data_IF_896561175963
#
_entry.id   IF_896561175963
#
_cell.length_a   1.000
_cell.length_b   1.000
_cell.length_c   1.000
_cell.angle_alpha   90.00
_cell.angle_beta   90.00
_cell.angle_gamma   90.00
#
_symmetry.space_group_name_H-M   'P 1'
#
loop_
_entity.id
_entity.type
_entity.pdbx_description
1 polymer ?
#
# COMPACT_ATOMS: atom_id res chain seq x y z
N UNK A 1 -0.59 -15.55 -10.03
CA UNK A 1 -2.07 -15.25 -10.40
C UNK A 1 -2.47 -15.36 -9.20
N UNK A 2 -2.95 -14.11 -8.57
CA UNK A 2 -3.68 -14.09 -7.44
C UNK A 2 -5.27 -14.27 -7.75
N UNK A 3 -5.91 -14.99 -6.51
CA UNK A 3 -7.01 -15.75 -6.83
C UNK A 3 -8.25 -14.75 -5.61
N UNK A 4 -9.17 -13.99 -7.22
CA UNK A 4 -10.18 -13.12 -6.45
C UNK A 4 -11.03 -13.63 -5.37
N UNK A 5 -11.27 -15.00 -5.27
CA UNK A 5 -11.94 -15.40 -3.99
C UNK A 5 -10.83 -15.40 -2.27
N UNK A 6 -9.69 -15.14 -2.54
CA UNK A 6 -9.05 -14.81 -1.58
C UNK A 6 -9.54 -13.32 -0.90
N UNK A 7 -9.80 -12.51 -1.38
CA UNK A 7 -9.83 -10.99 -1.05
C UNK A 7 -11.52 -11.24 -0.67
N UNK A 8 -12.51 -11.64 -1.33
CA UNK A 8 -13.40 -11.48 -1.02
C UNK A 8 -13.68 -12.49 0.42
N UNK A 9 -12.43 -13.63 0.66
CA UNK A 9 -12.86 -14.60 1.87
C UNK A 9 -12.34 -13.30 2.98
N UNK A 10 -11.52 -12.40 2.39
CA UNK A 10 -10.64 -11.82 3.98
C UNK A 10 -10.68 -10.38 3.80
N UNK A 11 -11.92 -9.98 3.08
CA UNK A 11 -12.05 -8.42 3.58
C UNK A 11 -13.20 -8.13 3.94
N UNK A 12 -13.83 -6.87 4.02
CA UNK A 12 -14.86 -6.66 5.11
C UNK A 12 -16.15 -6.18 3.88
N UNK A 13 -15.92 -6.23 2.70
CA UNK A 13 -16.83 -5.68 1.92
C UNK A 13 -16.41 -6.14 -0.13
N UNK A 14 -17.10 -5.91 -0.66
CA UNK A 14 -17.14 -6.12 -2.21
C UNK A 14 -16.27 -5.17 -2.80
N UNK A 15 -16.15 -3.98 -2.09
CA UNK A 15 -15.54 -2.68 -2.72
C UNK A 15 -14.00 -2.84 -2.19
N UNK A 16 -13.92 -3.25 -0.88
CA UNK A 16 -12.22 -3.52 0.13
C UNK A 16 -12.01 -4.58 -0.61
N UNK A 17 -12.57 -6.07 -1.64
CA UNK A 17 -11.81 -6.99 -1.79
C UNK A 17 -11.85 -6.68 -3.64
N UNK A 18 -12.42 -5.89 -4.12
CA UNK A 18 -11.93 -5.29 -5.29
C UNK A 18 -10.50 -4.61 -5.69
N UNK A 19 -10.47 -3.46 -4.39
CA UNK A 19 -9.42 -2.71 -4.35
C UNK A 19 -8.37 -3.50 -3.77
N UNK A 20 -8.43 -4.30 -2.88
CA UNK A 20 -7.01 -5.48 -2.50
C UNK A 20 -6.54 -6.12 -3.57
N UNK A 21 -7.56 -6.75 -4.49
CA UNK A 21 -7.32 -7.36 -5.33
C UNK A 21 -6.08 -6.58 -6.46
N UNK A 22 -6.89 -5.37 -6.92
CA UNK A 22 -6.53 -4.79 -8.02
C UNK A 22 -5.01 -4.13 -7.50
N UNK A 23 -4.78 -3.72 -6.37
CA UNK A 23 -3.34 -3.23 -5.82
C UNK A 23 -2.66 -3.99 -5.36
N UNK A 24 -3.04 -5.30 -5.07
CA UNK A 24 -1.86 -6.41 -4.68
C UNK A 24 -1.23 -6.70 -6.24
N UNK A 25 -2.42 -7.13 -7.56
CA UNK A 25 -1.53 -7.48 -8.70
C UNK A 25 -1.15 -6.39 -9.31
N UNK A 26 -1.29 -4.81 -9.05
CA UNK A 26 -0.66 -3.89 -9.50
C UNK A 26 0.94 -3.31 -8.98
N UNK A 27 1.22 -3.81 -7.52
CA UNK A 27 2.29 -3.89 -6.51
C UNK A 27 3.12 -4.82 -6.79
N UNK A 28 2.57 -6.07 -7.57
CA UNK A 28 3.20 -7.32 -8.19
C UNK A 28 3.90 -6.82 -9.42
N UNK A 29 3.02 -6.16 -10.35
CA UNK A 29 3.61 -6.17 -11.58
C UNK A 29 4.47 -4.98 -11.66
N UNK A 30 4.84 -4.40 -10.33
CA UNK A 30 5.78 -3.15 -10.10
C UNK A 30 7.00 -3.76 -9.76
N UNK A 31 6.91 -5.02 -9.62
CA UNK A 31 8.41 -5.70 -9.51
C UNK A 31 8.93 -5.38 -7.65
N UNK A 32 8.06 -5.11 -7.12
CA UNK A 32 8.27 -4.19 -5.64
C UNK A 32 8.68 -6.54 -4.63
N UNK A 33 7.97 -6.81 -5.08
CA UNK A 33 8.27 -8.06 -4.25
C UNK A 33 9.79 -8.92 -4.24
N UNK A 34 10.26 -8.67 -5.80
CA UNK A 34 11.33 -9.14 -6.03
C UNK A 34 12.36 -8.30 -5.72
N UNK A 35 12.31 -7.26 -5.00
CA UNK A 35 13.34 -6.37 -4.55
C UNK A 35 13.48 -6.70 -2.76
N UNK A 36 11.67 -6.70 -2.34
CA UNK A 36 11.81 -6.49 -1.02
C UNK A 36 11.18 -7.70 -0.64
N UNK A 37 12.07 -8.29 0.05
CA UNK A 37 11.15 -9.77 0.82
C UNK A 37 9.71 -9.24 1.48
N UNK A 38 8.87 -10.60 1.82
CA UNK A 38 8.24 -10.71 2.41
C UNK A 38 7.98 -12.39 2.54
N UNK A 39 8.01 -12.57 3.73
CA UNK A 39 8.22 -14.23 4.24
C UNK A 39 6.91 -14.74 4.47
N UNK A 40 5.58 -14.09 4.51
CA UNK A 40 4.28 -14.14 4.49
C UNK A 40 3.60 -14.05 2.82
N UNK A 41 2.61 -14.36 2.92
CA UNK A 41 2.01 -14.41 1.61
C UNK A 41 1.63 -12.90 1.57
N UNK A 42 2.08 -12.65 0.19
CA UNK A 42 2.10 -11.20 -0.57
C UNK A 42 0.40 -10.35 -0.75
N UNK A 43 -0.34 -11.32 -0.85
CA UNK A 43 -1.83 -10.79 -0.60
C UNK A 43 -1.75 -10.39 0.64
N UNK A 44 -1.59 -10.48 1.78
CA UNK A 44 -1.84 -10.28 3.30
C UNK A 44 -1.62 -8.93 3.57
N UNK A 45 -1.10 -8.17 2.54
CA UNK A 45 -0.24 -6.46 2.66
C UNK A 45 -1.72 -5.98 2.34
N UNK A 46 -2.15 -6.20 1.01
CA UNK A 46 -2.62 -5.11 0.47
C UNK A 46 -4.51 -5.80 0.90
N UNK A 47 -4.75 -7.29 1.39
CA UNK A 47 -5.59 -7.03 3.38
C UNK A 47 -5.55 -6.11 3.87
N UNK A 48 -4.64 -6.34 4.73
CA UNK A 48 -4.19 -4.96 5.71
C UNK A 48 -4.72 -3.73 5.70
N UNK A 49 -4.19 -3.56 4.47
CA UNK A 49 -4.50 -2.12 3.72
C UNK A 49 -6.03 -1.77 3.97
N UNK A 50 -6.69 -2.44 3.60
CA UNK A 50 -8.18 -2.55 3.04
C UNK A 50 -8.85 -2.86 4.36
N UNK A 51 -8.44 -3.33 5.13
CA UNK A 51 -8.38 -3.47 6.83
C UNK A 51 -8.69 -2.13 7.57
N UNK A 52 -7.74 -1.66 7.74
CA UNK A 52 -7.18 -0.56 8.10
C UNK A 52 -7.87 0.73 7.77
N UNK A 53 -8.07 0.71 6.21
CA UNK A 53 -8.98 1.97 6.55
C UNK A 53 -10.55 1.94 6.15
N UNK A 54 -11.10 0.34 6.30
CA UNK A 54 -12.29 -0.48 6.33
C UNK A 54 -12.53 0.20 8.06
N UNK A 55 -11.58 -0.24 8.91
CA UNK A 55 -11.47 -0.12 10.33
C UNK A 55 -11.96 1.11 10.60
N UNK A 56 -11.20 2.26 10.43
CA UNK A 56 -11.17 3.83 10.72
C UNK A 56 -12.12 4.71 9.55
N UNK A 57 -13.33 3.40 9.10
CA UNK A 57 -14.36 3.93 7.93
C UNK A 57 -14.28 4.92 7.16
N UNK A 58 -12.61 5.04 6.48
CA UNK A 58 -12.29 5.46 4.99
C UNK A 58 -13.39 5.35 3.99
N UNK A 59 -14.35 6.34 3.37
CA UNK A 59 -14.65 5.83 2.31
C UNK A 59 -14.24 5.59 0.95
N UNK A 60 -14.72 4.37 0.12
CA UNK A 60 -13.98 3.25 -0.69
C UNK A 60 -13.36 4.13 -1.74
N UNK A 61 -14.33 5.48 -1.90
CA UNK A 61 -13.41 6.51 -3.13
C UNK A 61 -12.23 6.89 -2.71
N UNK A 62 -11.89 7.74 -1.30
CA UNK A 62 -10.85 7.88 -0.78
C UNK A 62 -9.56 6.75 -0.53
N UNK A 63 -10.26 5.58 -0.20
CA UNK A 63 -9.24 4.41 -0.07
C UNK A 63 -8.27 4.11 -1.84
N UNK A 64 -9.65 4.15 -3.12
CA UNK A 64 -8.70 4.16 -4.01
C UNK A 64 -7.75 4.88 -4.33
N UNK A 65 -8.17 6.47 -3.62
CA UNK A 65 -6.99 7.61 -3.93
C UNK A 65 -6.22 7.16 -2.93
N UNK A 66 -5.88 6.90 -1.60
CA UNK A 66 -4.97 6.76 -1.24
C UNK A 66 -4.15 5.25 -2.01
N UNK A 67 -4.24 4.70 -1.95
CA UNK A 67 -4.15 3.24 -2.85
C UNK A 67 -3.05 3.36 -4.16
N UNK A 68 -3.73 4.54 -5.14
CA UNK A 68 -3.60 4.65 -6.08
C UNK A 68 -2.59 5.82 -5.97
N UNK A 69 -2.50 6.55 -5.10
CA UNK A 69 -1.12 7.56 -4.61
C UNK A 69 0.28 6.44 -4.42
N UNK A 70 -0.29 5.73 -3.16
CA UNK A 70 0.72 4.50 -3.23
C UNK A 70 1.16 3.93 -3.92
N UNK A 71 0.74 3.22 -5.15
CA UNK A 71 1.06 2.57 -6.89
C UNK A 71 1.83 3.90 -7.17
N UNK A 72 1.88 4.86 -7.19
CA UNK A 72 2.21 6.08 -7.42
C UNK A 72 3.94 5.90 -7.19
N UNK A 73 3.92 6.38 -5.82
CA UNK A 73 5.45 6.15 -5.27
C UNK A 73 6.11 5.14 -5.15
N UNK A 74 5.22 3.84 -4.89
CA UNK A 74 6.06 2.61 -5.81
C UNK A 74 6.73 2.37 -7.23
N UNK A 75 5.74 3.13 -8.13
CA UNK A 75 6.26 3.07 -9.28
C UNK A 75 7.85 3.89 -9.21
N UNK A 76 7.13 5.16 -9.16
CA UNK A 76 8.84 6.35 -8.67
C UNK A 76 9.58 5.43 -8.25
N UNK A 77 9.89 4.44 -6.87
CA UNK A 77 10.76 3.42 -6.26
C UNK A 77 11.44 3.08 -7.14
N UNK A 78 10.40 2.17 -7.93
CA UNK A 78 11.23 0.76 -8.50
C UNK A 78 12.08 1.17 -9.86
N UNK A 79 11.38 2.53 -10.35
CA UNK A 79 12.49 2.95 -11.46
C UNK A 79 14.05 3.73 -10.38
N UNK A 80 14.02 4.06 -9.33
CA UNK A 80 15.32 4.80 -8.58
C UNK A 80 15.49 4.06 -7.39
N UNK A 81 15.37 2.37 -7.70
CA UNK A 81 15.97 2.04 -6.33
C UNK A 81 17.09 1.30 -6.23
N UNK A 82 18.28 1.59 -7.59
CA UNK A 82 19.51 1.41 -7.20
C UNK A 82 20.14 2.75 -6.81
N UNK A 83 19.40 3.64 -7.11
CA UNK A 83 20.38 4.97 -6.55
C UNK A 83 20.10 4.95 -4.97
N UNK A 84 19.11 4.53 -4.55
CA UNK A 84 19.01 4.27 -3.04
C UNK A 84 19.55 3.32 -1.86
N UNK A 85 20.63 3.08 -2.17
CA UNK A 85 21.70 2.05 -1.15
C UNK A 85 20.77 2.10 0.35
N UNK A 86 20.40 3.20 1.17
CA UNK A 86 19.81 3.16 2.46
C UNK A 86 18.87 2.42 2.43
N UNK A 87 17.83 2.74 1.53
CA UNK A 87 16.46 1.94 1.05
C UNK A 87 16.78 0.48 1.58
N UNK A 88 17.96 -0.45 0.86
CA UNK A 88 17.82 -1.60 1.17
C UNK A 88 18.75 -1.97 2.43
N UNK A 89 19.45 -1.11 3.32
CA UNK A 89 19.60 -0.93 4.46
C UNK A 89 18.56 -1.02 5.62
N UNK A 90 17.86 -0.22 5.30
CA UNK A 90 16.88 0.00 6.62
C UNK A 90 15.26 -0.25 6.12
N UNK A 91 14.92 -0.80 4.67
CA UNK A 91 13.66 -1.56 4.12
C UNK A 91 14.69 -3.16 3.55
N UNK A 92 14.12 -3.98 4.51
CA UNK A 92 14.65 -4.85 4.45
C UNK A 92 13.06 -5.67 3.98
N UNK A 93 12.06 -5.43 4.06
CA UNK A 93 10.64 -5.82 4.72
C UNK A 93 9.17 -5.38 3.44
N UNK A 94 9.04 -5.97 2.82
CA UNK A 94 7.87 -5.21 1.90
C UNK A 94 6.68 -5.01 2.21
N UNK A 95 6.24 -5.98 3.51
CA UNK A 95 5.13 -4.99 4.37
C UNK A 95 5.19 -3.72 4.86
N UNK A 96 6.34 -3.61 5.51
CA UNK A 96 6.24 -1.90 6.11
C UNK A 96 7.00 -0.91 5.09
N UNK A 97 7.49 -1.84 3.91
CA UNK A 97 7.36 -0.70 2.80
C UNK A 97 5.91 -0.20 1.90
N UNK A 98 5.31 -0.98 1.89
CA UNK A 98 3.98 -0.77 1.25
C UNK A 98 3.11 -0.31 1.90
N UNK A 99 2.51 -0.34 3.46
CA UNK A 99 1.79 -0.24 4.71
C UNK A 99 2.41 1.68 4.84
N UNK A 100 3.37 1.64 5.13
CA UNK A 100 3.74 3.19 5.50
C UNK A 100 3.90 4.23 4.18
N UNK A 101 4.48 3.62 2.94
CA UNK A 101 3.92 4.86 1.82
C UNK A 101 2.68 4.80 1.80
N UNK A 102 1.74 3.76 1.84
CA UNK A 102 0.10 4.38 2.19
C UNK A 102 -0.15 5.27 2.74
N UNK A 103 0.25 4.88 3.80
CA UNK A 103 0.23 5.78 5.32
C UNK A 103 0.80 7.35 4.96
N UNK A 104 1.58 7.38 3.75
CA UNK A 104 2.38 8.84 3.85
C UNK A 104 1.15 9.38 2.95
N UNK A 105 0.86 8.80 1.85
CA UNK A 105 -0.33 8.54 0.88
C UNK A 105 -1.81 9.24 1.94
N UNK A 106 -2.25 8.84 2.52
CA UNK A 106 -3.19 8.82 3.05
C UNK A 106 -3.15 9.88 4.08
N UNK A 107 -1.94 10.24 4.35
CA UNK A 107 -1.88 11.33 5.03
C UNK A 107 -2.01 12.53 4.46
N UNK A 108 -0.91 12.48 3.18
CA UNK A 108 -1.30 14.00 2.17
C UNK A 108 -2.78 13.79 1.71
N UNK A 109 -3.76 13.30 1.75
CA UNK A 109 -4.55 13.07 1.18
C UNK A 109 -5.97 13.54 1.50
N UNK A 110 -5.93 13.22 2.83
CA UNK A 110 -6.82 12.78 3.77
C UNK A 110 -7.27 14.14 4.97
N UNK A 111 -7.90 14.68 5.19
CA UNK A 111 -8.32 15.81 6.09
C UNK A 111 -8.15 15.60 7.60
N UNK A 112 -8.47 14.44 7.52
CA UNK A 112 -8.61 13.75 9.27
C UNK A 112 -7.61 12.01 8.92
N UNK A 113 -6.76 12.45 8.70
CA UNK A 113 -5.73 11.26 8.82
C UNK A 113 -5.69 10.35 10.28
N UNK A 114 -6.34 8.90 9.58
CA UNK A 114 -5.78 7.88 10.76
C UNK A 114 -4.63 8.09 11.23
N UNK A 115 -4.18 8.22 12.78
CA UNK A 115 -2.66 8.99 13.27
C UNK A 115 -1.62 7.88 13.12
N UNK A 116 -0.85 8.07 13.08
CA UNK A 116 0.41 7.22 13.57
C UNK A 116 0.06 6.34 14.32
N UNK A 117 -0.27 6.77 15.40
CA UNK A 117 -0.23 5.89 16.52
C UNK A 117 -1.18 5.22 16.73
N UNK A 118 -2.30 5.14 15.65
CA UNK A 118 -3.42 4.00 15.48
C UNK A 118 -2.75 2.99 14.49
N UNK A 119 -2.14 3.50 13.30
CA UNK A 119 -1.40 2.99 12.58
C UNK A 119 -0.20 2.01 13.43
N UNK A 120 0.19 2.69 14.27
CA UNK A 120 1.11 1.59 15.37
C UNK A 120 0.27 0.64 16.20
N UNK A 121 -1.23 0.72 16.39
CA UNK A 121 -1.98 0.02 17.57
C UNK A 121 -1.99 -1.26 16.18
N UNK A 122 -2.84 -0.99 15.28
CA UNK A 122 -3.12 -1.92 14.72
C UNK A 122 -2.18 -2.84 13.88
N UNK A 123 -0.28 -2.48 13.60
CA UNK A 123 0.15 -3.01 12.69
C UNK A 123 1.74 -2.93 13.06
N UNK A 124 1.65 -1.85 13.13
CA UNK A 124 3.20 -1.08 13.48
C UNK A 124 3.59 -1.83 14.70
N UNK A 125 3.55 -2.42 15.90
CA UNK A 125 3.95 -2.89 16.80
C UNK A 125 4.48 -4.16 16.74
N UNK A 126 4.38 -5.06 15.11
CA UNK A 126 4.71 -6.23 15.13
C UNK A 126 5.98 -5.92 14.47
N UNK A 127 6.86 -4.28 13.85
CA UNK A 127 7.97 -4.49 13.04
C UNK A 127 8.63 -3.53 14.20
N UNK A 128 8.16 -2.70 14.98
CA UNK A 128 8.84 -1.51 15.51
C UNK A 128 8.13 -1.32 16.91
N UNK A 129 8.94 -1.54 17.84
CA UNK A 129 9.35 -1.64 19.19
C UNK A 129 8.20 -0.53 20.39
N UNK A 130 8.07 0.72 19.60
CA UNK A 130 7.12 1.71 19.90
C UNK A 130 6.99 3.31 18.78
N UNK A 131 5.67 3.57 18.77
CA UNK A 131 5.71 4.11 17.98
C UNK A 131 6.80 5.62 17.38
N UNK A 132 7.61 5.93 18.46
CA UNK A 132 8.75 7.07 17.87
C UNK A 132 9.31 6.21 16.26
N UNK A 133 9.85 4.69 16.99
CA UNK A 133 10.65 4.09 16.17
C UNK A 133 9.62 3.83 14.97
N UNK A 134 8.88 3.73 15.00
CA UNK A 134 7.55 3.86 13.60
C UNK A 134 7.91 5.18 12.84
N UNK A 135 7.85 6.10 13.69
CA UNK A 135 7.83 7.88 12.99
C UNK A 135 9.20 7.83 12.64
N UNK A 136 10.57 7.11 13.60
CA UNK A 136 11.57 7.59 12.88
C UNK A 136 11.68 6.76 11.24
N UNK A 137 11.18 5.83 11.02
CA UNK A 137 10.89 4.75 9.35
C UNK A 137 10.41 5.76 8.62
N UNK A 138 9.11 6.10 9.06
CA UNK A 138 7.73 7.15 8.32
C UNK A 138 8.73 8.15 7.36
N UNK A 139 9.61 8.88 8.30
CA UNK A 139 10.05 10.04 7.74
C UNK A 139 11.35 9.63 7.39
N UNK A 140 11.98 8.45 7.53
CA UNK A 140 12.69 8.24 6.43
C UNK A 140 12.31 7.66 4.92
N UNK A 141 11.02 7.65 5.00
CA UNK A 141 10.51 7.16 4.13
C UNK A 141 10.30 8.53 2.88
N UNK A 142 9.57 9.68 3.87
CA UNK A 142 9.34 11.09 3.50
C UNK A 142 10.50 11.74 2.64
N UNK A 143 11.59 11.58 3.58
CA UNK A 143 12.74 12.35 3.21
C UNK A 143 13.75 11.82 2.22
N UNK A 144 14.27 10.61 3.04
CA UNK A 144 15.27 9.47 1.96
C UNK A 144 14.34 9.22 0.46
N UNK A 145 13.23 8.45 1.05
CA UNK A 145 12.94 7.46 -0.30
C UNK A 145 12.03 8.99 -1.66
N UNK A 146 11.13 9.71 -0.77
CA UNK A 146 10.37 10.41 -1.43
C UNK A 146 10.84 11.96 -1.92
N UNK A 147 11.87 12.02 -0.57
CA UNK A 147 12.31 13.45 -1.15
C UNK A 147 11.85 14.89 -0.60
N UNK A 148 11.05 14.54 0.55
CA UNK A 148 10.24 15.29 0.62
C UNK A 148 8.99 15.79 -0.20
N UNK A 149 8.53 15.18 -1.51
CA UNK A 149 7.77 15.19 -2.46
C UNK A 149 6.58 13.79 -1.79
N UNK A 150 5.56 14.37 -1.77
CA UNK A 150 3.90 13.74 -1.46
C UNK A 150 3.31 14.15 -2.31
N UNK A 151 2.91 15.64 -3.66
CA UNK A 151 2.68 15.60 -4.47
C UNK A 151 3.13 14.84 -5.92
N UNK A 152 2.33 14.85 -6.67
CA UNK A 152 2.41 13.39 -7.80
C UNK A 152 1.57 14.14 -9.19
N UNK A 153 1.70 13.73 -10.32
CA UNK A 153 1.09 13.77 -11.15
C UNK A 153 0.01 13.37 -11.29
N UNK A 154 -1.40 14.36 -11.76
CA UNK A 154 -3.00 13.80 -11.50
C UNK A 154 -3.25 13.01 -12.65
N UNK A 155 -2.99 12.96 -13.67
CA UNK A 155 -2.67 12.30 -15.06
C UNK A 155 -2.42 10.24 -14.54
N UNK A 156 -1.15 10.74 -13.76
CA UNK A 156 -0.60 9.05 -13.53
C UNK A 156 -1.49 8.82 -12.32
N UNK A 157 -2.01 9.16 -11.03
CA UNK A 157 -3.37 8.83 -10.17
C UNK A 157 -4.22 8.88 -10.72
N UNK A 158 -4.75 9.00 -11.79
CA UNK A 158 -6.23 8.99 -12.70
C UNK A 158 -6.08 7.66 -13.61
N UNK A 159 -5.12 7.29 -13.49
CA UNK A 159 -4.84 5.88 -14.53
C UNK A 159 -4.50 5.22 -13.35
N UNK A 160 -4.15 5.12 -12.18
CA UNK A 160 -4.14 3.90 -11.28
C UNK A 160 -5.80 4.30 -10.26
N UNK A 161 -6.20 4.84 -10.32
CA UNK A 161 -8.28 4.41 -9.77
C UNK A 161 -8.80 3.81 -10.71
N UNK A 162 -8.68 4.23 -12.51
CA UNK A 162 -8.98 3.46 -13.02
C UNK A 162 -9.34 2.05 -13.00
N UNK A 163 -7.39 1.61 -12.95
CA UNK A 163 -7.33 0.02 -12.76
C UNK A 163 -7.71 -0.41 -11.49
N UNK A 164 -7.39 0.47 -10.47
CA UNK A 164 -8.27 -0.01 -9.08
C UNK A 164 -9.25 -0.57 -9.11
N UNK A 165 -10.45 0.59 -9.36
CA UNK A 165 -11.73 0.27 -9.95
C UNK A 165 -12.31 -1.11 -11.07
N UNK A 166 -11.36 -1.37 -11.68
CA UNK A 166 -11.78 -1.95 -13.10
C UNK A 166 -12.20 -3.84 -12.47
N UNK A 167 -13.13 -3.86 -12.51
CA UNK A 167 -13.84 -5.41 -12.08
C UNK A 167 -12.64 -6.45 -13.05
N UNK A 168 -12.23 -7.59 -12.47
CA UNK A 168 -11.07 -7.90 -12.67
C UNK A 168 -11.60 -9.25 -13.95
N UNK A 169 -11.46 -9.57 -15.16
CA UNK A 169 -11.17 -10.56 -16.16
C UNK A 169 -11.80 -11.89 -15.48
N UNK A 170 -12.55 -12.20 -16.01
CA UNK A 170 -13.45 -13.60 -15.78
C UNK A 170 -12.52 -14.94 -15.59
N UNK A 171 -11.60 -14.61 -16.21
CA UNK A 171 -10.33 -16.05 -15.93
C UNK A 171 -9.84 -15.78 -14.86
N UNK A 172 -10.24 -14.73 -13.91
CA UNK A 172 -9.52 -14.48 -12.66
C UNK A 172 -10.76 -15.03 -11.73
N UNK A 173 -12.22 -15.37 -11.92
CA UNK A 173 -13.35 -15.43 -10.90
C UNK A 173 -13.35 -17.15 -11.14
N UNK A 174 -12.93 -17.93 -12.09
CA UNK A 174 -13.58 -19.24 -12.07
C UNK A 174 -12.37 -20.57 -12.04
N UNK A 175 -11.41 -19.61 -11.53
CA UNK A 175 -9.94 -20.28 -10.81
C UNK A 175 -10.54 -21.32 -9.46
N UNK A 176 -12.06 -21.36 -8.92
CA UNK A 176 -12.36 -22.16 -8.06
C UNK A 176 -12.30 -23.38 -8.04
#
# INVERSE_FOLDING_TARGET
MSNYAFFVKYTYSNECALLAYNFHELVSKLGIFEIFAYRHDHRLISVTLAYILYRYQVHHCDMALDLALTLVYLEDLSCHVEAKPELRERCRDAFNLICYMAFLAHAFNSDRPIRLADWFKEIGWRSFKNCHQLNAYVFFLFSQVRGFKLRVNESQVKRYIQKLCSVPSQAAQTAS
#
